data_IF_735082940221
#
_entry.id   IF_735082940221
#
_cell.length_a   1.000
_cell.length_b   1.000
_cell.length_c   1.000
_cell.angle_alpha   90.00
_cell.angle_beta   90.00
_cell.angle_gamma   90.00
#
_symmetry.space_group_name_H-M   'P 1'
#
loop_
_entity.id
_entity.type
_entity.pdbx_description
1 polymer ?
#
# COMPACT_ATOMS: atom_id res chain seq x y z
N UNK A 1 7.75 -14.08 22.91
CA UNK A 1 7.35 -13.71 21.00
C UNK A 1 8.92 -13.68 20.57
N UNK A 2 9.86 -13.39 20.80
CA UNK A 2 11.34 -13.75 20.48
C UNK A 2 11.12 -14.99 19.19
N UNK A 3 10.63 -16.14 19.53
CA UNK A 3 11.05 -17.44 18.44
C UNK A 3 10.33 -17.09 17.51
N UNK A 4 9.30 -16.05 17.02
CA UNK A 4 8.51 -15.80 16.08
C UNK A 4 9.87 -15.13 14.48
N UNK A 5 10.57 -14.25 15.19
CA UNK A 5 11.67 -13.10 14.43
C UNK A 5 12.67 -14.27 14.43
N UNK A 6 13.19 -15.04 15.09
CA UNK A 6 14.74 -16.15 15.11
C UNK A 6 14.44 -16.83 14.22
N UNK A 7 13.83 -17.31 13.37
CA UNK A 7 13.90 -18.08 12.22
C UNK A 7 13.91 -17.09 10.98
N UNK A 8 13.15 -15.73 10.97
CA UNK A 8 13.26 -15.41 9.80
C UNK A 8 14.15 -14.61 9.99
N UNK A 9 14.74 -14.19 10.60
CA UNK A 9 16.63 -13.58 11.37
C UNK A 9 17.43 -14.35 10.48
N UNK A 10 17.32 -15.96 10.55
CA UNK A 10 18.48 -16.54 10.23
C UNK A 10 18.38 -16.97 8.68
N UNK A 11 16.79 -17.27 8.27
CA UNK A 11 16.55 -17.34 6.90
C UNK A 11 17.33 -16.15 6.26
N UNK A 12 17.45 -14.52 6.74
CA UNK A 12 17.71 -13.30 6.11
C UNK A 12 19.44 -13.65 6.25
N UNK A 13 19.88 -14.08 7.47
CA UNK A 13 21.26 -14.45 7.42
C UNK A 13 22.26 -15.14 6.05
N UNK A 14 21.25 -16.45 6.25
CA UNK A 14 21.27 -17.27 5.44
C UNK A 14 21.41 -16.77 3.38
N UNK A 15 20.47 -16.00 3.57
CA UNK A 15 19.79 -15.63 2.07
C UNK A 15 20.96 -14.31 1.73
N UNK A 16 21.69 -13.47 2.60
CA UNK A 16 22.54 -12.59 2.64
C UNK A 16 24.12 -13.12 2.32
N UNK A 17 24.17 -14.62 2.92
CA UNK A 17 25.42 -15.61 2.26
C UNK A 17 25.61 -15.75 0.66
N UNK A 18 24.31 -15.83 0.44
CA UNK A 18 24.24 -16.48 -1.23
C UNK A 18 24.53 -15.70 -1.95
N UNK A 19 25.30 -15.79 -3.15
CA UNK A 19 26.29 -15.23 -3.77
C UNK A 19 25.36 -14.92 -5.36
N UNK A 20 24.33 -14.24 -5.34
CA UNK A 20 23.57 -14.61 -6.72
C UNK A 20 24.48 -13.84 -7.96
N UNK A 21 24.18 -14.28 -9.21
CA UNK A 21 24.47 -13.25 -10.22
C UNK A 21 23.68 -12.12 -10.58
N UNK A 22 24.18 -10.78 -11.27
CA UNK A 22 23.13 -9.66 -11.58
C UNK A 22 22.28 -9.85 -12.41
N UNK A 23 22.45 -11.03 -13.16
CA UNK A 23 20.94 -11.79 -13.79
C UNK A 23 20.19 -12.09 -13.17
N UNK A 24 20.61 -12.90 -12.10
CA UNK A 24 19.67 -13.49 -10.99
C UNK A 24 19.05 -12.48 -9.97
N UNK A 25 19.84 -11.64 -9.48
CA UNK A 25 19.14 -10.63 -9.48
C UNK A 25 18.61 -9.67 -9.55
N UNK A 26 18.16 -8.98 -11.09
CA UNK A 26 17.38 -8.97 -11.91
C UNK A 26 16.40 -10.20 -11.76
N UNK A 27 16.20 -11.41 -12.02
CA UNK A 27 15.04 -11.80 -12.11
C UNK A 27 14.28 -12.31 -10.69
N UNK A 28 14.87 -11.93 -9.85
CA UNK A 28 14.06 -11.95 -8.61
C UNK A 28 13.02 -10.68 -8.10
N UNK A 29 14.19 -9.74 -8.62
CA UNK A 29 13.56 -8.69 -8.42
C UNK A 29 12.25 -8.07 -9.38
N UNK A 30 12.22 -8.21 -10.82
CA UNK A 30 11.53 -8.45 -11.66
C UNK A 30 9.95 -9.38 -11.07
N UNK A 31 10.37 -10.72 -11.29
CA UNK A 31 9.42 -11.33 -10.43
C UNK A 31 8.87 -10.95 -8.69
N UNK A 32 9.43 -10.45 -8.12
CA UNK A 32 8.66 -9.39 -6.79
C UNK A 32 7.98 -8.04 -7.58
N UNK A 33 8.32 -7.49 -7.88
CA UNK A 33 7.58 -6.07 -8.04
C UNK A 33 6.69 -6.39 -8.94
N UNK A 34 6.83 -7.76 -9.94
CA UNK A 34 5.32 -8.07 -10.77
C UNK A 34 4.11 -9.03 -9.61
N UNK A 35 4.75 -9.68 -9.03
CA UNK A 35 3.54 -10.57 -8.08
C UNK A 35 3.22 -9.36 -7.24
N UNK A 36 4.33 -8.39 -6.68
CA UNK A 36 3.36 -7.70 -5.89
C UNK A 36 2.00 -6.41 -6.38
N UNK A 37 2.63 -5.77 -6.95
CA UNK A 37 1.97 -5.62 -8.17
C UNK A 37 0.67 -5.86 -8.41
N UNK A 38 0.58 -7.32 -9.04
CA UNK A 38 -0.36 -7.69 -9.21
C UNK A 38 -1.25 -8.43 -7.88
N UNK A 39 -1.12 -8.95 -6.90
CA UNK A 39 -1.84 -9.38 -5.98
C UNK A 39 -1.92 -8.04 -4.92
N UNK A 40 -1.39 -7.28 -4.83
CA UNK A 40 -1.98 -5.59 -4.61
C UNK A 40 -3.06 -4.74 -4.88
N UNK A 41 -2.93 -5.07 -6.13
CA UNK A 41 -4.15 -4.34 -7.02
C UNK A 41 -5.45 -5.72 -7.14
N UNK A 42 -4.84 -6.41 -7.45
CA UNK A 42 -5.86 -7.66 -7.51
C UNK A 42 -6.95 -7.74 -5.73
N UNK A 43 -6.10 -7.30 -4.75
CA UNK A 43 -7.36 -7.28 -3.55
C UNK A 43 -8.24 -6.54 -3.58
N UNK A 44 -7.41 -5.13 -3.99
CA UNK A 44 -8.46 -3.85 -4.59
C UNK A 44 -9.40 -3.86 -5.60
N UNK A 45 -9.43 -5.19 -5.98
CA UNK A 45 -10.34 -5.40 -7.34
C UNK A 45 -10.33 -5.27 -8.52
N UNK A 46 -9.33 -4.85 -8.82
CA UNK A 46 -8.57 -5.36 -10.43
C UNK A 46 -8.63 -6.11 -11.01
N UNK A 47 -9.26 -6.21 -11.92
CA UNK A 47 -9.17 -7.90 -13.01
C UNK A 47 -8.08 -8.33 -13.60
N UNK A 48 -7.19 -7.43 -13.74
CA UNK A 48 -6.28 -7.89 -14.67
C UNK A 48 -5.74 -9.25 -14.46
N UNK A 49 -5.55 -10.03 -15.34
CA UNK A 49 -4.53 -11.25 -14.79
C UNK A 49 -3.31 -11.11 -14.76
N UNK A 50 -2.61 -12.20 -14.07
CA UNK A 50 -1.53 -12.29 -13.50
C UNK A 50 -0.47 -12.40 -15.18
N UNK A 51 -0.82 -12.84 -16.00
CA UNK A 51 -0.12 -12.94 -17.48
C UNK A 51 -0.46 -11.51 -18.23
N UNK A 52 -1.63 -10.87 -18.28
CA UNK A 52 -1.62 -9.84 -18.86
C UNK A 52 -1.04 -8.53 -17.85
N UNK A 53 -0.93 -8.60 -16.79
CA UNK A 53 0.04 -7.96 -15.67
C UNK A 53 1.54 -7.92 -16.12
N UNK A 54 2.11 -9.19 -16.25
CA UNK A 54 2.98 -9.80 -16.73
C UNK A 54 3.42 -8.74 -18.49
N UNK A 55 2.81 -8.98 -19.24
CA UNK A 55 2.62 -8.57 -20.65
C UNK A 55 2.62 -7.09 -20.49
N UNK A 56 1.92 -6.19 -19.88
CA UNK A 56 1.24 -5.06 -19.58
C UNK A 56 3.03 -4.48 -19.09
N UNK A 57 3.32 -4.78 -17.70
CA UNK A 57 4.34 -4.15 -16.73
C UNK A 57 5.66 -4.30 -17.64
N UNK A 58 6.19 -5.40 -18.36
CA UNK A 58 7.11 -6.21 -18.92
C UNK A 58 7.79 -5.34 -20.35
N UNK A 59 6.53 -5.61 -20.87
CA UNK A 59 6.34 -5.31 -22.49
C UNK A 59 5.32 -4.13 -23.22
N UNK A 60 4.64 -3.06 -22.13
CA UNK A 60 3.93 -2.43 -22.16
C UNK A 60 2.78 -2.96 -23.45
N UNK A 61 2.44 -4.19 -23.44
CA UNK A 61 0.89 -4.65 -23.94
C UNK A 61 -0.19 -5.22 -23.43
N UNK A 62 -0.89 -4.45 -23.97
CA UNK A 62 -2.70 -4.99 -23.62
C UNK A 62 -2.82 -5.83 -24.31
N UNK A 63 -3.06 -7.22 -23.57
CA UNK A 63 -3.82 -8.17 -24.61
C UNK A 63 -5.14 -8.50 -24.43
N UNK A 64 -5.93 -7.91 -23.20
CA UNK A 64 -7.16 -8.20 -23.28
C UNK A 64 -8.04 -6.83 -23.02
N UNK A 65 -8.97 -6.82 -23.45
CA UNK A 65 -9.90 -5.41 -22.50
C UNK A 65 -10.18 -5.20 -21.36
N UNK A 66 -9.62 -4.15 -20.96
CA UNK A 66 -9.55 -4.09 -19.54
C UNK A 66 -10.19 -2.33 -19.57
N UNK A 67 -10.53 -1.99 -18.36
CA UNK A 67 -10.83 -0.50 -18.25
C UNK A 67 -9.89 0.36 -18.05
N UNK A 68 -9.59 1.47 -18.92
CA UNK A 68 -8.12 2.70 -18.81
C UNK A 68 -8.01 2.67 -17.28
N UNK A 69 -8.95 2.50 -16.32
CA UNK A 69 -8.63 2.73 -14.96
C UNK A 69 -7.11 1.67 -14.40
N UNK A 70 -7.95 0.76 -14.42
CA UNK A 70 -7.36 -0.99 -13.92
C UNK A 70 -5.59 -0.60 -14.99
N UNK A 71 -5.68 -0.39 -15.99
CA UNK A 71 -4.42 -0.69 -16.48
C UNK A 71 -3.29 0.79 -16.03
N UNK A 72 -4.00 1.58 -15.74
CA UNK A 72 -3.52 2.96 -15.25
C UNK A 72 -3.01 2.75 -13.00
N UNK A 73 -3.87 2.38 -12.48
CA UNK A 73 -3.96 1.75 -11.39
C UNK A 73 -2.42 0.81 -11.35
N UNK A 74 -2.72 -0.21 -11.83
CA UNK A 74 -1.62 -1.18 -12.07
C UNK A 74 -0.33 -0.90 -12.47
N UNK A 75 0.28 0.31 -13.62
CA UNK A 75 0.70 0.67 -13.81
C UNK A 75 1.50 1.67 -12.56
N UNK A 76 0.55 2.44 -12.38
CA UNK A 76 1.17 3.45 -10.92
C UNK A 76 1.57 2.55 -9.87
N UNK A 77 0.74 1.72 -9.28
CA UNK A 77 1.18 0.77 -8.29
C UNK A 77 2.93 0.52 -8.53
N UNK A 78 3.11 -0.47 -9.82
CA UNK A 78 4.77 -1.05 -10.22
C UNK A 78 5.87 0.46 -10.13
N UNK A 79 4.73 1.44 -10.93
CA UNK A 79 5.81 2.97 -10.60
C UNK A 79 5.95 3.45 -9.03
N UNK A 80 4.90 3.48 -8.38
CA UNK A 80 5.38 3.31 -6.53
C UNK A 80 6.23 2.70 -5.85
N UNK A 81 6.44 1.42 -6.39
CA UNK A 81 6.95 0.17 -6.11
C UNK A 81 8.58 0.35 -5.57
N UNK A 82 8.69 0.98 -6.93
CA UNK A 82 9.78 1.33 -7.56
C UNK A 82 10.77 2.44 -6.55
N UNK A 83 9.38 3.49 -6.65
CA UNK A 83 10.08 4.40 -5.60
C UNK A 83 10.17 4.45 -4.35
N UNK A 84 9.03 3.30 -3.27
CA UNK A 84 9.65 3.20 -2.19
C UNK A 84 10.67 2.33 -2.05
N UNK A 85 11.01 1.60 -2.81
CA UNK A 85 12.23 0.82 -2.55
C UNK A 85 13.33 2.10 -3.22
N UNK A 86 13.10 2.79 -3.95
CA UNK A 86 14.36 3.78 -3.34
C UNK A 86 14.45 4.59 -2.55
N UNK A 87 13.46 5.14 -1.75
CA UNK A 87 13.73 5.38 -0.48
C UNK A 87 13.87 4.29 0.35
N UNK A 88 13.86 3.45 0.74
CA UNK A 88 14.40 2.23 1.38
C UNK A 88 15.23 2.69 1.37
N UNK A 89 16.66 2.55 0.45
CA UNK A 89 18.06 2.24 0.71
C UNK A 89 18.33 3.57 0.97
N UNK A 90 17.64 5.02 0.91
CA UNK A 90 18.31 5.87 1.43
C UNK A 90 18.22 5.96 3.00
N UNK A 91 19.65 6.11 3.98
CA UNK A 91 19.27 5.79 5.24
C UNK A 91 19.63 7.14 5.98
N UNK A 92 19.08 8.10 5.35
CA UNK A 92 18.95 9.53 5.66
C UNK A 92 17.71 9.95 5.83
N UNK A 93 16.98 9.27 5.00
CA UNK A 93 15.36 9.26 4.88
C UNK A 93 14.67 8.85 5.76
N UNK A 94 13.51 9.80 6.52
CA UNK A 94 12.22 9.38 6.76
C UNK A 94 10.91 9.48 6.19
N UNK A 95 10.21 8.10 6.62
CA UNK A 95 8.61 8.46 6.28
C UNK A 95 8.08 9.46 6.72
N UNK A 96 7.14 10.42 6.21
CA UNK A 96 6.52 11.69 6.49
C UNK A 96 5.02 11.80 6.05
N UNK A 97 4.11 11.98 6.37
CA UNK A 97 2.86 12.55 6.15
C UNK A 97 3.00 12.72 4.57
N UNK A 98 3.93 13.75 4.21
CA UNK A 98 3.58 14.02 2.52
C UNK A 98 4.33 12.84 1.92
N UNK A 99 4.98 11.83 2.08
CA UNK A 99 5.16 10.69 1.56
C UNK A 99 4.31 9.98 1.07
N UNK A 100 3.49 9.56 2.51
CA UNK A 100 2.36 9.17 2.30
C UNK A 100 1.38 9.63 1.26
N UNK A 101 1.14 11.14 1.24
CA UNK A 101 0.21 11.18 0.48
C UNK A 101 0.79 11.17 -0.81
N UNK A 102 1.98 11.36 -1.37
CA UNK A 102 2.35 11.72 -2.62
C UNK A 102 2.01 9.62 -3.18
N UNK A 103 2.20 9.16 -1.97
CA UNK A 103 1.82 7.76 -2.94
C UNK A 103 0.94 7.27 -3.03
N UNK A 104 -0.12 7.61 -2.23
CA UNK A 104 -1.74 7.79 -2.36
C UNK A 104 -2.14 8.52 -3.67
N UNK A 105 -1.41 9.85 -4.08
CA UNK A 105 -1.21 9.98 -5.31
C UNK A 105 -1.20 9.78 -6.36
N UNK A 106 0.20 9.17 -6.48
CA UNK A 106 0.81 8.07 -7.37
C UNK A 106 -0.07 6.99 -7.21
N UNK A 107 -0.52 6.09 -6.83
CA UNK A 107 -1.48 4.72 -7.01
C UNK A 107 -2.73 5.19 -7.56
N UNK A 108 -3.15 6.14 -6.88
CA UNK A 108 -4.91 6.56 -7.44
C UNK A 108 -4.94 7.41 -8.75
N UNK A 109 -3.89 7.64 -9.15
CA UNK A 109 -3.46 8.76 -10.45
C UNK A 109 -4.60 9.55 -10.64
N UNK A 110 -5.80 10.16 -9.97
CA UNK A 110 -6.47 11.37 -10.17
C UNK A 110 -7.63 10.80 -9.43
N UNK A 111 -8.31 12.03 -9.17
CA UNK A 111 -9.42 12.20 -8.59
C UNK A 111 -10.44 11.25 -9.36
N UNK A 112 -11.60 10.37 -8.39
CA UNK A 112 -12.64 9.56 -8.70
C UNK A 112 -13.29 9.88 -7.67
N UNK A 113 -15.03 9.29 -8.56
CA UNK A 113 -15.81 8.81 -8.09
C UNK A 113 -16.68 7.55 -7.67
N UNK A 114 -16.93 7.68 -6.09
CA UNK A 114 -17.27 6.38 -5.88
C UNK A 114 -18.16 6.03 -5.23
N UNK A 115 -19.14 5.37 -4.77
CA UNK A 115 -20.53 4.86 -5.01
C UNK A 115 -20.26 4.51 -3.32
N UNK A 116 -21.21 5.04 -2.45
CA UNK A 116 -20.86 4.89 -1.38
C UNK A 116 -23.24 4.57 -0.55
N UNK A 117 -22.70 4.59 0.48
CA UNK A 117 -23.92 4.34 1.28
C UNK A 117 -24.24 4.80 2.64
N UNK A 118 -24.95 5.44 2.91
CA UNK A 118 -25.09 6.79 4.09
C UNK A 118 -25.26 5.38 5.33
N UNK A 119 -25.36 5.37 6.56
CA UNK A 119 -25.66 4.84 7.40
C UNK A 119 -27.13 4.03 7.32
N UNK A 120 -28.01 4.68 6.66
CA UNK A 120 -29.32 4.40 6.89
C UNK A 120 -29.49 3.64 5.81
N UNK A 121 -28.32 3.24 4.56
CA UNK A 121 -28.81 2.55 3.72
C UNK A 121 -28.81 2.99 2.07
N UNK A 122 -28.87 4.78 2.50
CA UNK A 122 -29.00 5.35 1.08
C UNK A 122 -28.17 5.47 0.05
N UNK A 123 -28.05 5.31 -0.96
CA UNK A 123 -27.09 5.32 -2.32
C UNK A 123 -26.71 6.48 -2.09
N UNK A 124 -25.49 7.14 -2.15
CA UNK A 124 -24.55 8.46 -2.29
C UNK A 124 -23.47 8.16 -3.28
N UNK A 125 -22.92 9.62 -3.72
CA UNK A 125 -22.14 9.52 -4.48
C UNK A 125 -20.74 10.55 -3.76
N UNK A 126 -19.37 9.71 -3.67
CA UNK A 126 -18.69 11.15 -3.09
C UNK A 126 -17.21 11.23 -4.03
N UNK A 127 -16.57 12.16 -4.00
CA UNK A 127 -15.56 12.16 -4.74
C UNK A 127 -14.18 11.72 -3.52
N UNK A 128 -13.30 11.22 -4.27
CA UNK A 128 -12.17 10.78 -3.60
C UNK A 128 -11.00 11.78 -4.38
N UNK A 129 -10.55 12.36 -3.31
CA UNK A 129 -9.26 13.36 -3.84
C UNK A 129 -8.42 12.85 -3.15
N UNK A 130 -7.62 12.41 -4.43
CA UNK A 130 -6.26 11.78 -4.40
C UNK A 130 -4.98 12.90 -3.64
N UNK A 131 -4.47 12.47 -2.41
CA UNK A 131 -3.29 13.03 -2.09
C UNK A 131 -3.80 13.76 -0.55
N UNK A 132 -5.09 13.67 -0.57
CA UNK A 132 -5.69 14.59 0.40
C UNK A 132 -6.54 14.04 1.72
N UNK A 133 -6.16 14.82 2.83
CA UNK A 133 -7.16 13.53 3.56
C UNK A 133 -8.57 13.96 3.63
N UNK A 134 -9.42 12.98 3.90
CA UNK A 134 -10.90 12.72 3.67
C UNK A 134 -11.53 13.87 4.40
N UNK A 135 -12.45 14.02 3.53
CA UNK A 135 -13.39 15.56 3.87
C UNK A 135 -14.87 14.84 4.42
N UNK A 136 -15.11 13.84 4.33
CA UNK A 136 -16.59 13.08 4.53
C UNK A 136 -15.79 11.40 5.44
N UNK A 137 -16.99 11.53 6.62
CA UNK A 137 -16.74 10.43 7.85
C UNK A 137 -16.83 9.34 6.68
N UNK A 138 -15.95 7.71 7.19
CA UNK A 138 -16.30 6.98 6.21
C UNK A 138 -16.77 5.65 7.41
N UNK A 139 -16.94 4.58 7.21
CA UNK A 139 -17.38 3.56 8.32
C UNK A 139 -17.58 2.19 7.21
N UNK A 140 -17.19 1.13 8.18
CA UNK A 140 -17.81 -0.12 7.67
C UNK A 140 -18.42 -1.30 7.98
N UNK A 141 -19.58 -1.83 7.59
CA UNK A 141 -20.37 -2.97 8.34
C UNK A 141 -19.47 -4.10 8.52
N UNK A 142 -19.06 -4.35 10.02
CA UNK A 142 -19.04 -5.66 10.14
C UNK A 142 -19.31 -7.18 9.86
N UNK A 143 -18.69 -7.98 9.68
CA UNK A 143 -19.41 -9.11 9.83
C UNK A 143 -20.55 -9.70 10.62
N UNK A 144 -20.44 -8.97 12.15
CA UNK A 144 -21.36 -8.98 13.39
C UNK A 144 -22.73 -8.39 12.98
N UNK A 145 -22.46 -7.14 11.85
CA UNK A 145 -23.80 -6.88 11.64
C UNK A 145 -23.39 -4.70 12.11
N UNK A 146 -22.22 -5.01 13.02
CA UNK A 146 -22.07 -3.60 14.06
C UNK A 146 -21.39 -2.82 12.66
N UNK A 147 -21.56 -1.59 13.14
CA UNK A 147 -21.06 -0.39 12.12
C UNK A 147 -19.45 0.18 13.08
N UNK A 148 -18.50 -0.37 12.43
CA UNK A 148 -17.37 0.58 12.63
C UNK A 148 -17.14 2.10 12.33
N UNK A 149 -16.99 3.23 12.60
CA UNK A 149 -16.11 4.03 12.43
C UNK A 149 -14.87 4.26 12.58
N UNK A 150 -14.78 4.97 11.60
CA UNK A 150 -12.87 5.83 11.24
C UNK A 150 -13.00 6.91 11.94
N UNK A 151 -11.83 7.32 11.81
CA UNK A 151 -11.50 8.72 12.58
C UNK A 151 -12.38 9.28 11.82
N UNK A 152 -13.00 10.65 12.40
CA UNK A 152 -13.95 11.90 11.94
C UNK A 152 -12.57 13.18 10.87
N UNK A 153 -13.59 12.99 9.89
CA UNK A 153 -12.02 14.15 8.90
C UNK A 153 -11.20 15.11 9.77
N UNK A 154 -11.76 16.19 10.54
CA UNK A 154 -11.41 17.04 11.52
C UNK A 154 -10.46 16.21 12.57
N UNK A 155 -10.52 15.15 12.95
CA UNK A 155 -9.20 14.10 13.70
C UNK A 155 -8.25 13.70 12.28
N UNK A 156 -8.50 13.39 11.20
CA UNK A 156 -7.11 12.50 10.60
C UNK A 156 -5.99 13.34 10.61
N UNK A 157 -5.96 14.85 10.84
CA UNK A 157 -4.36 15.36 10.58
C UNK A 157 -3.94 15.41 12.07
N UNK A 158 -4.65 15.60 13.29
CA UNK A 158 -3.96 14.92 14.61
C UNK A 158 -3.55 13.52 14.33
N UNK A 159 -4.63 12.54 13.99
CA UNK A 159 -4.18 11.21 13.84
C UNK A 159 -3.24 11.21 13.43
N UNK A 160 -2.96 11.40 12.33
CA UNK A 160 -1.64 11.21 11.21
C UNK A 160 -0.48 12.15 11.54
N UNK A 161 -0.25 12.73 12.36
CA UNK A 161 0.69 13.31 13.46
C UNK A 161 1.29 12.26 14.58
N UNK A 162 0.27 11.73 15.52
CA UNK A 162 0.19 10.79 16.68
C UNK A 162 0.87 9.80 15.87
N UNK A 163 0.47 8.87 14.55
CA UNK A 163 1.17 7.92 13.99
C UNK A 163 3.03 8.27 13.53
N UNK A 164 2.98 9.25 12.81
CA UNK A 164 4.46 9.62 12.84
C UNK A 164 5.19 9.85 14.01
N UNK A 165 4.69 10.17 14.54
CA UNK A 165 5.36 10.39 16.36
C UNK A 165 5.79 9.28 17.12
N UNK A 166 4.75 8.20 16.86
CA UNK A 166 4.84 6.78 16.97
C UNK A 166 5.76 5.77 16.45
N UNK A 167 5.85 6.15 14.91
CA UNK A 167 6.98 5.52 14.03
C UNK A 167 7.95 6.01 14.66
N UNK A 168 8.43 7.44 14.72
CA UNK A 168 9.99 8.00 15.37
C UNK A 168 10.00 7.72 15.96
N UNK A 169 9.18 7.02 17.34
CA UNK A 169 9.67 6.83 19.06
C UNK A 169 10.22 5.45 18.41
N UNK A 170 9.11 4.35 18.08
CA UNK A 170 9.54 3.30 17.80
C UNK A 170 10.79 2.74 16.81
N UNK A 171 10.82 3.61 15.89
CA UNK A 171 11.64 2.96 14.43
C UNK A 171 12.68 2.05 14.71
N UNK A 172 13.60 2.61 16.25
CA UNK A 172 14.88 2.21 15.92
C UNK A 172 14.73 0.70 17.41
N UNK A 173 13.76 0.60 18.08
CA UNK A 173 13.25 -0.59 18.96
C UNK A 173 12.47 -1.90 18.56
N UNK A 174 12.30 -1.29 17.68
CA UNK A 174 10.83 -2.58 17.05
C UNK A 174 11.64 -3.16 16.18
N UNK A 175 11.40 -4.85 15.87
CA UNK A 175 11.36 -5.26 14.72
C UNK A 175 10.98 -4.79 13.60
N UNK A 176 11.39 -4.85 11.98
CA UNK A 176 10.69 -4.13 11.06
C UNK A 176 9.52 -4.75 10.39
N UNK A 177 9.45 -6.01 10.74
CA UNK A 177 8.10 -6.72 10.59
C UNK A 177 7.00 -6.48 11.26
N UNK A 178 7.40 -6.07 12.60
CA UNK A 178 6.40 -5.61 13.71
C UNK A 178 5.92 -4.07 13.62
N UNK A 179 6.94 -3.34 13.59
CA UNK A 179 6.70 -1.86 13.33
C UNK A 179 5.73 -1.47 11.71
N UNK A 180 6.23 -2.36 10.88
CA UNK A 180 5.48 -2.20 9.62
C UNK A 180 3.60 -2.44 9.65
N UNK A 181 3.83 -4.15 10.52
CA UNK A 181 2.34 -4.62 11.13
C UNK A 181 1.43 -3.08 12.35
N UNK A 182 2.08 -2.82 12.66
CA UNK A 182 1.44 -1.81 13.69
C UNK A 182 1.47 -0.75 13.19
N UNK A 183 1.92 -0.05 12.26
CA UNK A 183 2.27 0.93 11.02
C UNK A 183 0.92 1.03 10.38
N UNK A 184 0.98 -0.11 9.62
CA UNK A 184 -0.23 -0.18 8.75
C UNK A 184 -1.59 -0.60 9.84
N UNK A 185 -1.62 -1.09 10.33
CA UNK A 185 -2.82 -1.04 11.90
C UNK A 185 -3.44 0.24 12.05
N UNK A 186 -2.22 0.81 12.18
CA UNK A 186 -3.12 2.54 13.05
C UNK A 186 -3.34 2.93 12.16
N UNK A 187 -2.51 2.93 10.91
CA UNK A 187 -3.16 3.79 9.47
C UNK A 187 -4.09 3.52 9.22
N UNK A 188 -4.67 1.99 9.19
CA UNK A 188 -5.72 1.53 8.69
C UNK A 188 -6.75 2.15 9.49
N UNK A 189 -6.87 2.24 10.85
CA UNK A 189 -7.92 2.83 11.91
C UNK A 189 -8.32 4.47 11.44
N UNK A 190 -7.61 5.15 10.94
CA UNK A 190 -7.83 6.51 10.46
C UNK A 190 -8.08 6.90 9.40
N UNK A 191 -7.95 5.68 8.34
CA UNK A 191 -8.66 6.05 6.88
C UNK A 191 -9.88 5.74 6.64
#
# INVERSE_FOLDING_TARGET
>A
MTHKFDIINILKMELDKLQFSDHDLRRLEEKFRLEFSYNSNHIEGNTITYLDTKALLLKDIVVNSYTFRELEEMKAHDGAFTLVKEWAVDQDRDISQVDIKELNKLILVKDFWKDAQTPDGLPVRKIIKVGEYKEMPNSVRLTNGEIFHYAEPFEVPAKMQELMDWYNDEKTGLHPITLATIFHHKFVLIH
#
